data_IF_013292247538
#
_entry.id   IF_013292247538
#
_cell.length_a   1.000
_cell.length_b   1.000
_cell.length_c   1.000
_cell.angle_alpha   90.00
_cell.angle_beta   90.00
_cell.angle_gamma   90.00
#
_symmetry.space_group_name_H-M   'P 1'
#
loop_
_entity.id
_entity.type
_entity.pdbx_description
1 polymer ?
#
# COMPACT_ATOMS: atom_id res chain seq x y z
N UNK A 1 -0.31 -8.99 1.31
CA UNK A 1 -0.31 -9.62 0.66
C UNK A 1 0.83 -10.94 0.98
N UNK A 2 0.13 -12.11 1.24
CA UNK A 2 0.38 -13.55 1.64
C UNK A 2 -0.07 -13.51 2.73
N UNK A 3 -1.01 -12.80 3.28
CA UNK A 3 -2.23 -13.01 4.13
C UNK A 3 -1.33 -13.44 5.55
N UNK A 4 -0.46 -13.22 6.01
CA UNK A 4 0.62 -13.79 7.00
C UNK A 4 1.71 -12.35 7.51
N UNK A 5 0.74 -11.92 8.76
CA UNK A 5 1.11 -10.96 9.37
C UNK A 5 2.65 -10.73 9.80
N UNK A 6 3.49 -12.10 10.58
CA UNK A 6 4.52 -12.28 9.96
C UNK A 6 5.87 -12.37 9.18
N UNK A 7 5.03 -12.53 8.41
CA UNK A 7 6.39 -11.95 6.75
C UNK A 7 6.15 -10.18 6.32
N UNK A 8 6.77 -9.86 5.79
CA UNK A 8 7.62 -8.52 5.15
C UNK A 8 7.81 -8.55 3.72
N UNK A 9 7.08 -7.37 3.50
CA UNK A 9 8.00 -6.37 2.61
C UNK A 9 8.85 -5.67 2.60
N UNK A 10 10.28 -5.95 1.99
CA UNK A 10 11.10 -4.88 2.31
C UNK A 10 11.55 -4.53 1.38
N UNK A 11 11.82 -3.06 1.22
CA UNK A 11 12.59 -2.48 -0.33
C UNK A 11 13.53 -1.62 0.11
N UNK A 12 14.83 -1.95 -0.44
CA UNK A 12 16.29 -1.56 0.03
C UNK A 12 16.50 0.08 -0.24
N UNK A 13 15.51 0.66 -0.97
CA UNK A 13 16.01 1.94 -1.74
C UNK A 13 14.67 3.08 -1.25
N UNK A 14 13.42 2.71 -0.07
CA UNK A 14 12.81 3.49 0.54
C UNK A 14 13.07 4.76 0.71
N UNK A 15 14.28 5.20 1.14
CA UNK A 15 14.95 6.81 1.60
C UNK A 15 15.31 7.45 0.33
N UNK A 16 15.42 6.73 -0.71
CA UNK A 16 16.24 6.48 -2.36
C UNK A 16 15.36 7.20 -3.34
N UNK A 17 13.89 6.55 -3.59
CA UNK A 17 12.79 6.79 -3.96
C UNK A 17 11.28 6.44 -3.49
N UNK A 18 10.53 6.71 -4.08
CA UNK A 18 9.08 6.25 -3.59
C UNK A 18 9.16 4.23 -4.12
N UNK A 19 8.95 3.56 -2.97
CA UNK A 19 8.70 2.28 -3.42
C UNK A 19 7.61 1.52 -3.32
N UNK A 20 7.32 0.03 -3.92
CA UNK A 20 5.68 -0.57 -3.85
C UNK A 20 6.04 -1.53 -4.81
N UNK A 21 4.74 -1.83 -5.46
CA UNK A 21 4.70 -3.17 -5.98
C UNK A 21 3.64 -2.49 -6.82
N UNK A 22 3.25 -3.36 -8.10
CA UNK A 22 2.44 -4.15 -9.10
C UNK A 22 1.64 -5.57 -8.99
N UNK A 23 0.29 -5.68 -8.63
CA UNK A 23 -0.46 -6.91 -8.29
C UNK A 23 -1.44 -6.90 -9.41
N UNK A 24 -1.86 -8.33 -9.85
CA UNK A 24 -2.82 -8.94 -10.44
C UNK A 24 -3.67 -9.21 -9.69
N UNK A 25 -5.15 -9.04 -9.54
CA UNK A 25 -6.22 -9.35 -8.58
C UNK A 25 -6.23 -11.17 -9.33
N UNK A 26 -5.99 -12.34 -8.58
CA UNK A 26 -6.31 -13.25 -9.12
C UNK A 26 -7.84 -14.06 -9.39
N UNK A 27 -8.67 -12.60 -9.03
CA UNK A 27 -9.76 -12.94 -9.31
C UNK A 27 -10.34 -12.01 -10.95
N UNK A 28 -9.56 -11.60 -11.40
CA UNK A 28 -9.99 -11.07 -12.63
C UNK A 28 -10.23 -9.25 -12.50
N UNK A 29 -10.95 -8.59 -12.98
CA UNK A 29 -11.04 -6.85 -12.97
C UNK A 29 -11.46 -6.86 -11.39
N UNK A 30 -11.52 -5.98 -11.15
CA UNK A 30 -11.61 -5.39 -9.57
C UNK A 30 -11.68 -4.10 -9.64
N UNK A 31 -13.08 -3.82 -8.78
CA UNK A 31 -13.07 -2.33 -8.01
C UNK A 31 -12.74 -2.11 -6.94
N UNK A 32 -11.87 -1.76 -6.68
CA UNK A 32 -10.82 -1.44 -5.54
C UNK A 32 -11.55 0.06 -5.11
N UNK A 33 -11.95 0.09 -4.05
CA UNK A 33 -12.35 1.11 -2.98
C UNK A 33 -11.78 1.68 -1.78
N UNK A 34 -11.00 0.70 -1.29
CA UNK A 34 -10.36 0.92 -0.26
C UNK A 34 -9.39 0.43 0.60
N UNK A 35 -8.38 0.25 1.17
CA UNK A 35 -7.10 -0.07 1.76
C UNK A 35 -7.32 -0.49 2.68
N UNK A 36 -6.31 -1.32 3.67
CA UNK A 36 -5.64 -1.56 4.61
C UNK A 36 -4.15 -2.04 5.28
N UNK A 37 -3.14 -1.52 5.66
CA UNK A 37 -2.12 -1.89 6.46
C UNK A 37 -1.45 -2.11 7.34
N UNK A 38 -0.43 -3.06 7.15
CA UNK A 38 -0.14 -3.81 8.77
C UNK A 38 1.47 -3.64 8.75
N UNK A 39 2.01 -3.09 9.82
CA UNK A 39 3.20 -2.74 10.62
C UNK A 39 3.89 -4.10 10.02
N UNK A 40 5.09 -3.95 9.72
CA UNK A 40 6.01 -5.18 10.07
C UNK A 40 6.75 -5.49 11.39
N UNK A 41 7.86 -6.21 11.48
CA UNK A 41 8.19 -6.25 13.20
C UNK A 41 9.55 -5.58 13.57
N UNK A 42 10.21 -4.81 12.32
CA UNK A 42 11.78 -4.57 12.67
C UNK A 42 11.46 -2.89 13.11
N UNK A 43 11.29 -1.77 12.49
CA UNK A 43 11.41 -0.44 13.50
C UNK A 43 10.59 0.71 12.54
N UNK A 44 9.79 1.06 13.32
CA UNK A 44 8.95 2.22 12.96
C UNK A 44 9.39 3.30 11.82
N UNK A 45 10.79 3.50 12.04
CA UNK A 45 11.24 4.42 10.98
C UNK A 45 11.25 3.87 9.89
N UNK A 46 11.07 2.76 9.13
CA UNK A 46 10.47 2.36 8.20
C UNK A 46 9.18 2.09 7.33
N UNK A 47 8.30 2.71 8.29
CA UNK A 47 7.04 2.23 8.09
C UNK A 47 6.70 3.45 7.01
N UNK A 48 5.41 3.18 6.18
CA UNK A 48 4.94 3.99 4.76
C UNK A 48 4.48 5.26 5.75
N UNK A 49 4.01 6.23 5.28
CA UNK A 49 3.41 7.50 6.34
C UNK A 49 2.67 7.94 5.01
N UNK A 50 2.44 7.84 3.46
CA UNK A 50 1.76 8.14 2.57
C UNK A 50 1.59 6.75 1.75
N UNK A 51 0.69 6.98 0.85
CA UNK A 51 0.67 6.12 -0.11
C UNK A 51 -0.52 6.99 -1.75
N UNK A 52 0.36 6.22 -2.50
CA UNK A 52 -0.76 6.19 -3.93
C UNK A 52 -0.62 5.11 -4.69
N UNK A 53 -1.91 4.81 -4.42
CA UNK A 53 -2.73 3.50 -5.68
C UNK A 53 -3.27 3.94 -6.75
N UNK A 54 -2.62 3.57 -8.37
CA UNK A 54 -3.10 3.52 -9.12
C UNK A 54 -3.72 2.52 -9.93
N UNK A 55 -4.47 2.41 -11.34
CA UNK A 55 -4.83 1.29 -11.94
C UNK A 55 -4.50 1.25 -13.17
N UNK A 56 -4.31 0.01 -13.97
CA UNK A 56 -4.08 -0.14 -15.22
C UNK A 56 -5.30 -1.08 -16.11
N UNK A 57 -5.58 -1.30 -17.08
CA UNK A 57 -6.26 -1.94 -18.13
C UNK A 57 -5.21 -2.31 -19.00
N UNK A 58 -4.31 -2.12 -19.70
CA UNK A 58 -3.39 -2.48 -20.66
C UNK A 58 -2.46 -3.52 -19.98
N UNK A 59 -1.38 -3.23 -19.58
CA UNK A 59 -0.39 -4.29 -19.00
C UNK A 59 -0.06 -3.90 -17.28
N UNK A 60 0.74 -4.83 -17.38
CA UNK A 60 1.00 -5.24 -15.23
C UNK A 60 2.32 -3.57 -15.62
N UNK A 61 2.68 -3.67 -16.71
CA UNK A 61 4.07 -2.51 -16.90
C UNK A 61 3.16 -1.27 -17.12
N UNK A 62 1.85 -0.95 -16.98
CA UNK A 62 0.99 0.05 -16.97
C UNK A 62 0.65 0.78 -18.60
N UNK A 63 0.20 1.55 -19.00
CA UNK A 63 0.60 2.69 -18.22
C UNK A 63 -0.86 3.17 -16.88
N UNK A 64 -0.33 3.96 -16.29
CA UNK A 64 -1.53 3.27 -14.64
C UNK A 64 -1.88 4.84 -14.68
N UNK A 65 -3.53 4.58 -13.94
CA UNK A 65 -3.76 5.71 -14.04
C UNK A 65 -4.03 6.46 -12.40
N UNK A 66 -4.01 6.92 -11.74
CA UNK A 66 -4.11 7.64 -10.09
C UNK A 66 -5.50 7.14 -9.98
N UNK A 67 -5.91 6.46 -8.66
CA UNK A 67 -7.51 6.16 -7.97
C UNK A 67 -7.32 7.19 -6.67
N UNK A 68 -6.13 7.07 -5.92
CA UNK A 68 -5.97 7.70 -4.61
C UNK A 68 -5.04 8.17 -3.76
N UNK A 69 -4.46 8.98 -3.45
CA UNK A 69 -3.23 9.36 -2.58
C UNK A 69 -4.03 10.20 -1.03
N UNK A 70 -3.31 9.79 -0.16
CA UNK A 70 -3.17 10.33 0.97
C UNK A 70 -1.99 9.14 2.20
N UNK A 71 -2.34 10.19 2.99
CA UNK A 71 -1.91 9.81 4.30
C UNK A 71 -2.43 8.73 5.00
N UNK A 72 -1.07 7.62 5.45
CA UNK A 72 -1.53 7.01 6.48
C UNK A 72 -1.99 6.60 8.03
N UNK A 73 -2.85 7.44 8.18
CA UNK A 73 -3.07 8.60 9.28
C UNK A 73 -2.48 7.49 10.56
N UNK A 74 -2.83 6.20 10.72
CA UNK A 74 -2.29 5.49 11.80
C UNK A 74 -1.00 5.50 11.93
N UNK A 75 -0.19 5.02 10.58
CA UNK A 75 1.00 5.41 10.75
C UNK A 75 2.01 6.13 10.83
N UNK A 76 1.23 7.58 10.66
CA UNK A 76 1.40 8.82 10.15
C UNK A 76 1.71 9.36 11.49
N UNK A 77 0.78 9.12 13.05
CA UNK A 77 0.61 9.83 13.99
C UNK A 77 1.97 10.26 14.74
N UNK A 78 1.81 10.93 16.06
CA UNK A 78 2.99 11.50 16.64
C UNK A 78 3.33 10.30 17.65
N UNK A 79 2.69 9.33 17.82
CA UNK A 79 3.38 8.20 18.28
C UNK A 79 3.46 6.90 17.38
N UNK A 80 4.45 5.97 17.51
CA UNK A 80 4.57 4.93 16.50
C UNK A 80 3.66 4.08 16.53
N UNK A 81 3.38 3.52 15.79
CA UNK A 81 2.07 2.32 15.87
C UNK A 81 2.40 1.09 15.79
N UNK A 82 1.52 0.35 17.06
CA UNK A 82 1.94 -0.87 17.25
C UNK A 82 3.09 -1.60 15.93
N UNK A 83 3.71 -2.51 16.01
CA UNK A 83 4.35 -3.72 15.30
C UNK A 83 2.99 -4.94 15.29
N UNK A 84 3.36 -5.22 14.22
CA UNK A 84 2.19 -6.30 13.67
C UNK A 84 0.91 -5.79 13.62
N UNK A 85 0.71 -4.87 13.57
CA UNK A 85 -1.00 -4.49 13.79
C UNK A 85 -1.29 -3.34 12.16
N UNK A 86 -2.79 -3.71 12.06
CA UNK A 86 -3.48 -3.67 11.32
C UNK A 86 -3.68 -1.83 11.01
N UNK A 87 -4.23 -1.28 10.37
CA UNK A 87 -4.73 0.01 10.44
C UNK A 87 -6.15 -0.38 11.12
N UNK A 88 -6.71 1.06 11.90
CA UNK A 88 -7.83 0.94 12.14
C UNK A 88 -8.65 2.14 11.88
N UNK A 89 -7.87 3.00 11.21
CA UNK A 89 -8.59 4.19 9.98
C UNK A 89 -9.32 3.70 8.79
N UNK A 90 -10.26 4.02 8.95
CA UNK A 90 -10.39 3.33 7.21
C UNK A 90 -10.07 4.39 6.35
N UNK A 91 -9.31 4.04 5.19
CA UNK A 91 -8.94 4.66 3.94
C UNK A 91 -9.93 3.91 2.66
N UNK A 92 -10.75 5.09 2.27
CA UNK A 92 -11.74 4.81 1.36
C UNK A 92 -11.57 5.66 0.44
N UNK A 93 -11.84 5.35 -1.00
CA UNK A 93 -11.64 6.42 -2.00
C UNK A 93 -12.80 6.00 -2.78
N UNK A 94 -13.23 6.83 -4.28
CA UNK A 94 -14.02 6.63 -4.50
C UNK A 94 -13.30 6.13 -6.00
N UNK A 95 -13.78 5.08 -6.29
CA UNK A 95 -13.21 4.44 -7.82
C UNK A 95 -14.52 3.38 -8.39
N UNK A 96 -15.09 4.11 -9.81
CA UNK A 96 -16.31 3.16 -10.40
C UNK A 96 -15.18 2.68 -11.43
N UNK A 97 -13.69 2.80 -11.72
CA UNK A 97 -13.52 1.84 -12.42
C UNK A 97 -12.88 0.59 -12.29
N UNK A 98 -13.26 -0.59 -13.03
CA UNK A 98 -13.00 -1.94 -12.44
C UNK A 98 -11.31 -1.65 -13.52
N UNK A 99 -9.75 -2.31 -12.59
CA UNK A 99 -8.76 -2.18 -13.04
C UNK A 99 -8.35 -3.67 -12.76
N UNK A 100 -7.14 -4.37 -14.14
CA UNK A 100 -6.63 -5.93 -13.98
C UNK A 100 -5.25 -5.78 -13.57
N UNK A 101 -5.24 -4.34 -13.50
CA UNK A 101 -3.56 -4.54 -12.65
C UNK A 101 -3.17 -3.08 -11.84
N UNK A 102 -3.41 -2.95 -10.56
CA UNK A 102 -3.05 -1.94 -10.03
C UNK A 102 -1.55 -1.98 -8.98
N UNK A 103 -0.68 -0.65 -8.95
CA UNK A 103 0.11 -0.39 -8.92
C UNK A 103 -0.23 0.70 -7.21
N UNK A 104 0.98 0.23 -6.08
CA UNK A 104 0.52 0.42 -5.26
C UNK A 104 1.97 1.07 -4.40
N UNK A 105 2.45 2.06 -4.12
CA UNK A 105 3.35 3.16 -4.16
C UNK A 105 3.05 4.19 -3.02
N UNK A 106 4.74 4.35 -1.84
CA UNK A 106 4.17 4.89 -0.73
C UNK A 106 5.85 5.35 -0.66
N UNK A 107 5.29 6.81 -0.67
CA UNK A 107 6.00 8.17 -1.07
C UNK A 107 7.04 9.04 -0.02
N UNK A 108 6.78 8.26 1.37
CA UNK A 108 7.19 8.65 2.48
C UNK A 108 6.86 7.84 3.46
N UNK A 109 8.33 7.60 4.49
CA UNK A 109 8.25 6.84 5.53
C UNK A 109 8.10 7.62 6.92
N UNK A 110 8.08 7.42 7.91
CA UNK A 110 7.98 7.84 9.16
C UNK A 110 9.58 8.83 9.62
N UNK A 111 10.51 7.64 9.23
CA UNK A 111 12.33 7.84 8.97
C UNK A 111 12.20 8.73 8.03
N UNK A 112 12.21 10.59 7.96
CA UNK A 112 12.60 10.65 6.85
C UNK A 112 14.02 10.85 6.46
N UNK A 113 15.00 9.96 7.50
CA UNK A 113 16.23 9.93 7.19
C UNK A 113 16.81 7.94 6.88
N UNK A 114 15.71 7.45 6.60
CA UNK A 114 15.45 6.04 6.81
C UNK A 114 15.57 5.32 4.97
N UNK A 115 16.69 4.57 4.82
CA UNK A 115 16.86 3.74 3.49
C UNK A 115 16.21 2.54 3.17
N UNK A 116 15.67 2.22 4.37
CA UNK A 116 14.26 0.60 3.98
C UNK A 116 13.07 1.42 4.07
N UNK A 117 11.98 -0.16 3.29
CA UNK A 117 10.71 0.87 3.60
C UNK A 117 10.26 -0.64 3.46
N UNK A 118 9.19 -1.20 4.84
CA UNK A 118 9.13 -1.67 5.13
C UNK A 118 7.44 -1.88 5.57
N UNK A 119 7.12 -2.98 5.08
CA UNK A 119 5.01 -3.16 5.44
C UNK A 119 4.93 -5.06 5.53
N UNK A 120 3.86 -5.33 6.23
CA UNK A 120 3.67 -6.94 6.90
C UNK A 120 2.60 -7.07 5.72
N UNK A 121 1.28 -6.56 5.54
CA UNK A 121 0.09 -6.30 5.11
C UNK A 121 -0.03 -5.37 4.07
N UNK A 122 -0.62 -5.69 3.25
CA UNK A 122 -1.05 -4.51 2.01
C UNK A 122 -2.45 -5.19 1.78
N UNK A 123 -3.72 -4.95 1.50
CA UNK A 123 -5.38 -5.34 1.34
C UNK A 123 -5.81 -4.71 0.56
N UNK A 124 -6.01 -5.12 -0.33
CA UNK A 124 -6.85 -3.98 -1.46
C UNK A 124 -8.74 -4.36 -1.40
N UNK A 125 -9.36 -3.59 -0.93
CA UNK A 125 -10.43 -3.75 -0.55
C UNK A 125 -11.45 -3.52 -1.89
N UNK A 126 -12.60 -4.25 -1.87
CA UNK A 126 -13.26 -4.00 -3.13
C UNK A 126 -13.77 -5.20 -3.77
N UNK A 127 -14.86 -5.20 -4.97
CA UNK A 127 -15.68 -6.26 -5.85
C UNK A 127 -14.78 -6.74 -6.61
N UNK A 128 -15.04 -7.81 -6.86
CA UNK A 128 -15.23 -8.71 -8.26
C UNK A 128 -16.20 -8.18 -9.35
N UNK A 129 -15.53 -7.89 -10.92
CA UNK A 129 -16.81 -7.47 -11.78
C UNK A 129 -17.03 -8.42 -12.42
N UNK A 130 -18.31 -9.20 -12.66
CA UNK A 130 -18.86 -9.99 -13.51
C UNK A 130 -18.42 -10.60 -14.58
#
# INVERSE_FOLDING_TARGET
IDDNVNTKYLHRKGGSQATGFQVAPLLGSTVVTGLTFTTANDTPTRDPITFQLSGSNASIDGPYTLIASGDIVDFAGATEWPRLTKTVTPIEFANTTAYRYYEIVFPTLRGPAETLMQIAEVEFLGTVVP
#
